data_IF_729972731986
#
_entry.id   IF_729972731986
#
_cell.length_a   1.000
_cell.length_b   1.000
_cell.length_c   1.000
_cell.angle_alpha   90.00
_cell.angle_beta   90.00
_cell.angle_gamma   90.00
#
_symmetry.space_group_name_H-M   'P 1'
#
loop_
_entity.id
_entity.type
_entity.pdbx_description
1 polymer ?
#
# COMPACT_ATOMS: atom_id res chain seq x y z
N UNK A 1 30.94 23.79 -2.32
CA UNK A 1 30.88 23.49 -1.05
C UNK A 1 30.36 22.46 -0.83
N UNK A 2 30.72 21.94 0.56
CA UNK A 2 31.09 20.56 1.21
C UNK A 2 30.24 20.98 2.23
N UNK A 3 28.88 19.88 2.33
CA UNK A 3 28.58 20.34 4.09
C UNK A 3 28.53 18.80 4.50
N UNK A 4 29.16 18.56 6.32
CA UNK A 4 29.09 17.32 6.44
C UNK A 4 28.24 16.68 7.87
N UNK A 5 27.65 16.20 7.35
CA UNK A 5 26.54 15.87 8.83
C UNK A 5 27.43 14.94 9.81
N UNK A 6 27.17 15.18 10.96
CA UNK A 6 27.66 13.43 12.01
C UNK A 6 26.27 13.26 12.52
N UNK A 7 26.07 11.93 12.34
CA UNK A 7 24.92 11.04 12.89
C UNK A 7 25.64 10.68 14.23
N UNK A 8 24.93 10.68 15.44
CA UNK A 8 25.33 9.95 16.51
C UNK A 8 25.50 8.24 16.52
N UNK A 9 25.98 7.43 16.35
CA UNK A 9 25.71 5.91 16.30
C UNK A 9 24.43 5.70 17.37
N UNK A 10 23.98 6.30 18.34
CA UNK A 10 22.61 5.90 18.78
C UNK A 10 21.40 6.38 17.84
N UNK A 11 21.50 7.41 17.42
CA UNK A 11 20.38 7.64 16.28
C UNK A 11 20.46 6.66 15.22
N UNK A 12 21.73 6.40 14.79
CA UNK A 12 21.77 5.81 13.51
C UNK A 12 20.92 4.57 13.90
N UNK A 13 20.99 4.02 14.95
CA UNK A 13 20.22 3.11 15.26
C UNK A 13 19.15 2.74 15.43
N UNK A 14 18.38 4.02 15.58
CA UNK A 14 17.19 4.51 15.88
C UNK A 14 16.31 4.39 14.59
N UNK A 15 17.20 5.04 13.75
CA UNK A 15 17.05 5.04 12.12
C UNK A 15 16.71 3.90 11.50
N UNK A 16 17.42 3.03 11.76
CA UNK A 16 18.43 1.83 11.03
C UNK A 16 17.00 0.90 11.25
N UNK A 17 16.15 1.15 12.73
CA UNK A 17 15.22 0.19 13.29
C UNK A 17 14.07 0.46 12.89
N UNK A 18 13.69 1.97 12.05
CA UNK A 18 12.03 2.30 11.59
C UNK A 18 12.46 2.09 9.82
N UNK A 19 13.77 1.62 9.43
CA UNK A 19 13.88 1.78 7.89
C UNK A 19 14.05 0.58 7.48
N UNK A 20 14.41 -0.58 8.34
CA UNK A 20 15.36 -2.09 8.47
C UNK A 20 14.64 -2.48 7.46
N UNK A 21 13.36 -2.65 6.40
CA UNK A 21 12.89 -3.41 5.35
C UNK A 21 13.76 -3.24 4.04
N UNK A 22 14.42 -2.42 3.66
CA UNK A 22 14.65 -2.11 2.55
C UNK A 22 16.25 -3.32 2.33
N UNK A 23 16.32 -2.82 1.04
CA UNK A 23 17.51 -3.32 0.24
C UNK A 23 19.11 -2.42 0.48
N UNK A 24 18.67 -1.17 1.30
CA UNK A 24 19.91 -0.01 1.47
C UNK A 24 20.61 -0.58 2.56
N UNK A 25 22.13 -0.45 2.55
CA UNK A 25 22.69 -0.43 3.45
C UNK A 25 23.03 0.66 5.22
N UNK A 26 23.51 0.68 5.69
CA UNK A 26 23.22 0.94 6.86
C UNK A 26 24.08 2.76 6.23
N UNK A 27 25.19 2.99 5.74
CA UNK A 27 25.39 3.79 5.10
C UNK A 27 24.80 4.62 4.07
N UNK A 28 23.89 4.05 3.33
CA UNK A 28 23.29 4.89 2.42
C UNK A 28 21.86 4.73 3.11
N UNK A 29 21.42 4.70 3.99
CA UNK A 29 20.15 5.15 5.45
C UNK A 29 20.21 6.54 5.36
N UNK A 30 21.77 6.49 6.55
CA UNK A 30 22.43 7.76 7.29
C UNK A 30 22.79 8.66 5.84
N UNK A 31 23.06 8.83 5.25
CA UNK A 31 23.08 9.68 3.65
C UNK A 31 22.17 10.03 2.91
N UNK A 32 21.14 9.26 2.94
CA UNK A 32 19.82 9.57 2.45
C UNK A 32 18.79 10.12 3.58
N UNK A 33 18.71 9.76 4.93
CA UNK A 33 18.29 10.24 5.86
C UNK A 33 18.66 12.26 6.10
N UNK A 34 20.05 11.91 6.04
CA UNK A 34 20.90 12.84 6.35
C UNK A 34 20.19 14.35 5.04
N UNK A 35 20.50 13.71 4.05
CA UNK A 35 19.87 14.79 2.90
C UNK A 35 18.56 15.24 3.16
N UNK A 36 17.57 14.23 3.12
CA UNK A 36 15.67 14.71 3.54
C UNK A 36 15.80 15.49 4.81
N UNK A 37 16.85 15.07 5.69
CA UNK A 37 16.27 16.05 6.99
C UNK A 37 17.03 17.73 6.29
N UNK A 38 18.31 17.49 5.73
CA UNK A 38 18.66 18.76 5.18
C UNK A 38 17.86 19.70 4.12
N UNK A 39 17.12 19.04 3.43
CA UNK A 39 16.06 19.47 1.97
C UNK A 39 15.10 19.57 2.87
N UNK A 40 14.37 19.22 3.77
CA UNK A 40 13.40 19.87 4.45
C UNK A 40 13.30 20.87 5.48
N UNK A 41 14.50 21.32 5.93
CA UNK A 41 15.02 22.60 6.75
C UNK A 41 15.42 23.36 5.85
N UNK A 42 15.87 23.22 4.12
CA UNK A 42 16.09 24.15 3.32
C UNK A 42 14.65 24.83 2.65
N UNK A 43 13.76 23.63 2.76
CA UNK A 43 12.57 23.91 1.89
C UNK A 43 11.41 24.79 2.97
N UNK A 44 12.07 24.41 4.58
CA UNK A 44 11.29 25.13 5.07
C UNK A 44 11.87 26.42 5.37
N UNK A 45 13.36 27.01 5.73
CA UNK A 45 13.69 28.00 5.93
C UNK A 45 13.57 28.92 4.47
N UNK A 46 13.80 27.91 3.36
CA UNK A 46 13.55 29.30 2.16
C UNK A 46 11.73 29.25 1.91
N UNK A 47 11.09 28.82 2.06
CA UNK A 47 9.52 28.93 2.34
C UNK A 47 9.45 28.05 0.58
N UNK A 48 10.00 27.26 -0.05
CA UNK A 48 9.99 27.15 -1.49
C UNK A 48 9.21 25.76 -1.79
N UNK A 49 8.67 25.40 -0.99
CA UNK A 49 6.99 24.72 -0.38
C UNK A 49 6.10 25.06 1.25
N UNK A 50 5.39 25.39 0.94
CA UNK A 50 4.46 26.36 1.68
C UNK A 50 2.91 25.08 2.06
N UNK A 51 3.26 24.66 2.69
CA UNK A 51 1.76 23.54 3.04
C UNK A 51 0.81 24.45 4.13
N UNK A 52 -0.46 23.70 3.21
CA UNK A 52 -1.67 24.63 3.82
C UNK A 52 -2.29 23.73 4.89
N UNK A 53 -1.49 22.78 5.64
CA UNK A 53 -1.60 22.38 6.97
C UNK A 53 -0.23 21.24 7.11
N UNK A 54 -0.71 21.40 8.45
CA UNK A 54 0.73 19.94 9.25
C UNK A 54 0.26 18.87 8.46
N UNK A 55 -0.80 18.31 8.36
CA UNK A 55 -0.72 16.85 7.59
C UNK A 55 -0.14 16.78 6.26
N UNK A 56 -0.44 18.02 4.98
CA UNK A 56 0.21 18.20 4.23
C UNK A 56 1.73 17.87 4.32
N UNK A 57 1.94 18.84 5.03
CA UNK A 57 3.71 18.54 5.49
C UNK A 57 4.13 17.58 5.60
N UNK A 58 3.39 16.73 6.55
CA UNK A 58 3.64 15.29 6.60
C UNK A 58 3.09 14.16 5.96
N UNK A 59 2.41 14.36 4.88
CA UNK A 59 2.28 13.70 3.89
C UNK A 59 3.29 13.87 2.91
N UNK A 60 4.28 14.99 2.53
CA UNK A 60 5.24 15.29 1.85
C UNK A 60 6.65 14.76 2.25
N UNK A 61 6.58 14.70 3.98
CA UNK A 61 8.15 14.12 4.37
C UNK A 61 7.79 12.40 4.73
N UNK A 62 6.26 11.97 5.04
CA UNK A 62 6.44 10.55 4.66
C UNK A 62 6.54 10.07 3.34
N UNK A 63 5.82 10.90 2.15
CA UNK A 63 6.26 10.32 0.73
C UNK A 63 7.64 10.48 0.21
N UNK A 64 8.52 11.58 0.66
CA UNK A 64 10.21 11.44 0.39
C UNK A 64 10.77 10.24 1.02
N UNK A 65 10.37 10.15 2.71
CA UNK A 65 10.92 8.14 3.29
C UNK A 65 10.50 7.51 2.58
N UNK A 66 8.89 7.37 2.19
CA UNK A 66 9.03 5.99 1.22
C UNK A 66 9.76 6.03 -0.15
N UNK A 67 9.86 7.05 -0.57
CA UNK A 67 10.41 6.73 -1.91
C UNK A 67 11.91 6.84 -1.67
N UNK A 68 12.40 7.32 -0.99
CA UNK A 68 13.83 7.52 -0.78
C UNK A 68 15.00 6.38 0.23
N UNK A 69 14.22 5.90 1.41
CA UNK A 69 14.14 5.04 2.56
C UNK A 69 13.71 3.79 2.33
N UNK A 70 12.47 3.39 2.30
CA UNK A 70 11.75 2.83 2.14
C UNK A 70 11.80 1.44 1.23
N UNK A 71 11.61 0.04 0.68
CA UNK A 71 11.57 -0.47 -0.13
C UNK A 71 10.26 -0.25 -0.88
N UNK A 72 11.00 -0.49 -2.29
CA UNK A 72 9.60 -0.19 -3.02
C UNK A 72 7.94 -0.93 -3.06
N UNK A 73 8.65 -2.36 -1.91
CA UNK A 73 7.50 -3.16 -2.08
C UNK A 73 6.87 -2.64 -0.69
N UNK A 74 7.25 -1.91 0.33
CA UNK A 74 6.46 -1.58 1.25
C UNK A 74 5.81 -0.41 0.76
N UNK A 75 4.34 -0.61 1.96
CA UNK A 75 3.37 0.34 1.05
C UNK A 75 2.67 0.79 2.83
N UNK A 76 2.22 2.44 2.86
CA UNK A 76 1.79 3.17 3.33
C UNK A 76 0.53 1.93 4.07
N UNK A 77 0.53 2.40 5.65
CA UNK A 77 -0.12 1.48 6.19
C UNK A 77 -0.21 2.30 7.76
N UNK A 78 -1.75 1.96 8.16
CA UNK A 78 -2.43 2.60 9.35
C UNK A 78 -0.96 2.25 10.31
N UNK A 79 -0.97 0.75 10.38
CA UNK A 79 -0.10 0.14 11.53
C UNK A 79 1.16 0.81 11.58
N UNK A 80 2.07 0.69 10.23
CA UNK A 80 3.38 1.21 10.28
C UNK A 80 3.65 2.73 10.64
N UNK A 81 2.47 3.61 10.05
CA UNK A 81 2.21 5.10 10.07
C UNK A 81 2.20 5.48 11.88
N UNK A 82 1.48 4.76 12.10
CA UNK A 82 0.76 5.29 13.79
C UNK A 82 2.32 4.42 14.69
N UNK A 83 2.51 2.87 14.74
CA UNK A 83 3.92 2.46 15.70
C UNK A 83 5.67 3.18 14.93
N UNK A 84 5.58 3.31 14.10
CA UNK A 84 6.84 3.36 13.49
C UNK A 84 6.71 4.80 13.16
N UNK A 85 6.18 5.84 12.21
CA UNK A 85 6.05 7.61 12.41
C UNK A 85 5.58 7.86 13.35
N UNK A 86 5.00 7.17 14.75
CA UNK A 86 4.33 7.87 15.70
C UNK A 86 3.42 9.22 14.79
N UNK A 87 2.33 8.80 14.37
CA UNK A 87 1.34 9.67 13.51
C UNK A 87 0.00 9.31 14.20
N UNK A 88 -0.58 9.93 15.01
CA UNK A 88 -1.76 9.51 15.37
C UNK A 88 -2.73 8.85 14.37
N UNK A 89 -3.63 7.60 15.33
CA UNK A 89 -4.28 7.04 14.62
C UNK A 89 -5.52 7.77 13.22
N UNK A 90 -5.61 8.80 13.49
CA UNK A 90 -6.72 9.19 12.67
C UNK A 90 -5.85 9.62 11.41
N UNK A 91 -4.39 10.56 11.86
CA UNK A 91 -4.35 11.15 11.03
C UNK A 91 -3.18 9.67 9.87
N UNK A 92 -2.81 9.18 10.58
CA UNK A 92 -2.21 7.89 10.04
C UNK A 92 -3.46 7.12 8.65
N UNK A 93 -4.51 7.01 9.33
CA UNK A 93 -5.28 6.48 8.47
C UNK A 93 -5.72 6.89 7.40
N UNK A 94 -5.92 8.76 7.21
CA UNK A 94 -5.86 9.67 6.47
C UNK A 94 -4.45 9.52 5.22
N UNK A 95 -3.80 9.86 5.92
CA UNK A 95 -1.93 9.29 5.38
C UNK A 95 -1.94 8.49 4.56
N UNK A 96 -2.40 6.84 5.20
CA UNK A 96 -1.89 5.61 4.42
C UNK A 96 -3.00 5.75 2.94
N UNK A 97 -3.70 6.60 3.03
CA UNK A 97 -5.52 6.16 2.06
C UNK A 97 -4.94 7.13 0.89
N UNK A 98 -4.38 8.10 1.45
CA UNK A 98 -4.40 9.42 0.48
C UNK A 98 -2.96 8.89 -0.48
N UNK A 99 -1.77 8.35 0.49
CA UNK A 99 -0.32 8.06 -0.17
C UNK A 99 -0.67 7.12 -0.99
N UNK A 100 -1.81 5.83 -0.74
CA UNK A 100 -2.09 5.01 -1.80
C UNK A 100 -2.79 5.25 -2.69
N UNK A 101 -3.08 6.24 -3.09
CA UNK A 101 -4.03 6.14 -3.68
C UNK A 101 -2.92 7.24 -5.29
N UNK A 102 -1.99 7.99 -4.54
CA UNK A 102 -1.13 9.11 -5.70
C UNK A 102 -0.08 7.67 -6.27
N UNK A 103 0.07 7.08 -5.00
CA UNK A 103 1.56 6.04 -5.44
C UNK A 103 1.01 4.63 -5.70
N UNK A 104 -0.30 4.08 -6.56
CA UNK A 104 -0.67 3.34 -6.45
C UNK A 104 -0.15 2.71 -7.73
N UNK A 105 0.45 3.20 -8.95
CA UNK A 105 1.28 3.06 -9.99
C UNK A 105 2.43 2.40 -9.28
N UNK A 106 3.33 2.66 -8.49
CA UNK A 106 4.26 2.46 -8.03
C UNK A 106 4.37 0.98 -7.33
N UNK A 107 3.23 0.71 -6.60
CA UNK A 107 2.68 -0.24 -6.06
C UNK A 107 1.93 -1.26 -6.59
N UNK A 108 1.15 -1.05 -7.83
CA UNK A 108 0.60 -1.90 -8.74
C UNK A 108 1.18 -3.46 -8.36
N UNK A 109 2.13 -3.38 -8.64
CA UNK A 109 2.75 -5.15 -8.93
C UNK A 109 2.04 -5.46 -7.76
N UNK A 110 2.83 -5.32 -6.52
CA UNK A 110 2.72 -5.70 -5.23
C UNK A 110 1.20 -6.27 -4.82
N UNK A 111 0.86 -5.08 -5.42
CA UNK A 111 -1.23 -5.40 -4.97
C UNK A 111 -1.99 -6.27 -6.01
N UNK A 112 -1.12 -6.77 -7.01
CA UNK A 112 -1.39 -7.59 -8.41
C UNK A 112 -0.80 -8.57 -7.94
N UNK A 113 0.35 -9.25 -7.01
CA UNK A 113 0.99 -10.62 -6.72
C UNK A 113 -0.05 -10.80 -5.37
N UNK A 114 -0.08 -10.26 -4.76
CA UNK A 114 -0.54 -10.30 -3.56
C UNK A 114 -2.41 -11.04 -3.83
N UNK A 115 -2.95 -9.78 -5.10
CA UNK A 115 -4.13 -10.29 -5.23
C UNK A 115 -4.29 -11.75 -5.65
N UNK A 116 -3.19 -12.30 -7.15
CA UNK A 116 -2.83 -13.60 -7.51
C UNK A 116 -2.72 -14.33 -6.18
N UNK A 117 -1.88 -14.31 -5.54
CA UNK A 117 -1.48 -15.06 -4.18
C UNK A 117 -2.84 -15.80 -3.73
N UNK A 118 -3.62 -14.94 -3.14
CA UNK A 118 -4.77 -15.31 -2.17
C UNK A 118 -5.72 -15.17 -3.27
N UNK A 119 -6.41 -15.25 -4.79
CA UNK A 119 -7.00 -16.04 -5.05
C UNK A 119 -6.42 -17.15 -5.44
N UNK A 120 -5.18 -17.28 -5.66
CA UNK A 120 -4.80 -18.77 -6.11
C UNK A 120 -4.86 -20.24 -5.23
N UNK A 121 -5.02 -19.50 -3.86
CA UNK A 121 -5.62 -20.28 -2.40
C UNK A 121 -6.88 -20.90 -2.65
N UNK A 122 -7.35 -20.00 -3.73
CA UNK A 122 -9.37 -20.52 -2.95
C UNK A 122 -9.79 -20.97 -4.66
N UNK A 123 -8.58 -21.18 -5.65
CA UNK A 123 -9.30 -21.34 -7.19
C UNK A 123 -9.91 -22.53 -7.12
N UNK A 124 -9.08 -23.52 -6.76
CA UNK A 124 -9.61 -24.96 -6.84
C UNK A 124 -11.06 -24.86 -6.34
N UNK A 125 -11.62 -24.23 -5.18
CA UNK A 125 -12.37 -24.50 -4.33
C UNK A 125 -13.40 -24.13 -5.16
N UNK A 126 -13.54 -22.92 -5.87
CA UNK A 126 -14.26 -22.30 -6.64
C UNK A 126 -14.59 -22.73 -7.80
N UNK A 127 -13.41 -23.74 -8.58
CA UNK A 127 -13.86 -24.89 -9.45
C UNK A 127 -14.75 -25.91 -9.20
N UNK A 128 -14.44 -25.97 -7.76
CA UNK A 128 -14.94 -27.43 -7.50
C UNK A 128 -16.43 -27.09 -7.08
N UNK A 129 -17.02 -25.45 -6.46
CA UNK A 129 -18.32 -25.45 -6.25
C UNK A 129 -18.87 -25.09 -7.77
N UNK A 130 -18.48 -24.58 -8.91
CA UNK A 130 -19.24 -24.78 -10.05
C UNK A 130 -19.45 -26.17 -10.27
N UNK A 131 -18.58 -26.99 -10.51
CA UNK A 131 -18.59 -28.12 -10.89
C UNK A 131 -19.92 -28.77 -10.24
N UNK A 132 -20.47 -28.25 -8.79
CA UNK A 132 -21.39 -29.54 -8.21
C UNK A 132 -22.25 -28.11 -8.10
N UNK A 133 -22.56 -27.47 -9.07
CA UNK A 133 -23.84 -26.39 -9.51
C UNK A 133 -24.30 -25.38 -8.13
N UNK A 134 -22.80 -24.77 -7.45
CA UNK A 134 -22.71 -24.00 -6.56
C UNK A 134 -22.25 -22.45 -6.89
N UNK A 135 -22.24 -22.52 -8.44
CA UNK A 135 -21.44 -21.23 -8.88
C UNK A 135 -21.90 -19.88 -8.54
N UNK A 136 -23.45 -19.32 -7.56
CA UNK A 136 -23.43 -18.79 -7.06
C UNK A 136 -23.41 -18.51 -5.97
N UNK A 137 -22.59 -19.58 -5.13
CA UNK A 137 -22.21 -19.62 -3.82
C UNK A 137 -20.76 -18.47 -3.73
N UNK A 138 -20.67 -17.77 -2.75
CA UNK A 138 -19.63 -16.84 -2.21
C UNK A 138 -18.28 -17.52 -1.75
N UNK A 139 -17.32 -16.93 -2.16
CA UNK A 139 -16.34 -17.18 -1.55
C UNK A 139 -15.83 -16.55 -1.02
N UNK A 140 -15.11 -16.22 -0.26
CA UNK A 140 -14.67 -14.91 0.95
C UNK A 140 -12.80 -15.22 0.60
N UNK A 141 -12.59 -14.10 0.23
CA UNK A 141 -11.09 -14.19 0.42
C UNK A 141 -10.60 -12.85 1.54
N UNK A 142 -9.37 -12.76 2.04
CA UNK A 142 -8.91 -11.66 2.48
C UNK A 142 -7.46 -11.12 1.54
N UNK A 143 -8.23 -9.71 1.55
CA UNK A 143 -6.80 -8.73 0.97
C UNK A 143 -6.32 -7.40 1.56
N UNK A 144 -5.25 -7.26 1.27
CA UNK A 144 -4.96 -5.83 1.77
C UNK A 144 -5.84 -4.87 0.92
N UNK A 145 -5.76 -3.55 1.56
CA UNK A 145 -6.46 -2.56 0.66
C UNK A 145 -5.88 -2.10 -0.63
N UNK A 146 -4.48 -2.66 -1.07
CA UNK A 146 -4.51 -2.33 -1.97
C UNK A 146 -4.59 -3.15 -3.70
N UNK A 147 -4.36 -4.74 -2.84
CA UNK A 147 -5.25 -5.66 -3.61
C UNK A 147 -6.74 -5.48 -3.86
N UNK A 148 -7.69 -4.70 -3.04
CA UNK A 148 -8.58 -4.94 -3.18
C UNK A 148 -8.90 -3.96 -4.02
N UNK A 149 -7.82 -2.77 -4.71
CA UNK A 149 -8.36 -1.83 -5.36
C UNK A 149 -8.42 -2.68 -6.60
N UNK A 150 -7.06 -3.15 -6.79
CA UNK A 150 -6.94 -3.93 -8.36
C UNK A 150 -7.82 -5.07 -8.40
N UNK A 151 -8.21 -5.27 -7.56
CA UNK A 151 -9.50 -6.31 -7.82
C UNK A 151 -10.72 -5.58 -8.22
N UNK A 152 -10.99 -4.25 -7.38
CA UNK A 152 -12.06 -3.36 -7.92
C UNK A 152 -12.23 -2.98 -9.53
N UNK A 153 -10.97 -2.43 -9.96
CA UNK A 153 -10.38 -1.99 -11.17
C UNK A 153 -10.90 -3.55 -12.06
N UNK A 154 -9.69 -4.59 -11.47
CA UNK A 154 -10.15 -5.87 -12.89
C UNK A 154 -11.88 -6.61 -12.75
N UNK A 155 -12.47 -5.97 -11.33
CA UNK A 155 -13.99 -6.31 -11.71
C UNK A 155 -14.40 -5.37 -12.55
N UNK A 156 -14.12 -4.06 -12.60
CA UNK A 156 -15.03 -3.11 -13.62
C UNK A 156 -14.56 -3.26 -14.75
N UNK A 157 -13.46 -3.74 -14.84
CA UNK A 157 -13.07 -3.87 -16.55
C UNK A 157 -13.80 -4.98 -17.28
N UNK A 158 -13.84 -6.33 -16.87
CA UNK A 158 -14.62 -7.95 -16.72
C UNK A 158 -15.88 -7.32 -17.13
N UNK A 159 -16.54 -6.60 -16.13
CA UNK A 159 -18.29 -6.61 -15.73
C UNK A 159 -18.67 -5.57 -16.03
N UNK A 160 -18.01 -4.64 -16.60
CA UNK A 160 -18.60 -2.96 -17.35
C UNK A 160 -20.15 -2.85 -17.31
N UNK A 161 -20.62 -3.84 -18.38
CA UNK A 161 -21.57 -4.21 -19.29
C UNK A 161 -22.35 -5.06 -18.59
N UNK A 162 -22.33 -5.74 -17.42
CA UNK A 162 -22.98 -6.40 -17.04
C UNK A 162 -22.91 -6.54 -15.70
N UNK A 163 -23.19 -4.91 -15.37
CA UNK A 163 -23.37 -4.59 -14.09
C UNK A 163 -24.71 -4.87 -13.28
N UNK A 164 -25.78 -5.64 -13.76
CA UNK A 164 -27.19 -5.70 -13.47
C UNK A 164 -26.64 -7.32 -13.09
N UNK A 165 -25.95 -8.26 -13.43
CA UNK A 165 -25.84 -9.49 -13.25
C UNK A 165 -24.84 -9.59 -12.03
N UNK A 166 -23.80 -8.96 -12.10
CA UNK A 166 -22.62 -9.06 -11.02
C UNK A 166 -22.55 -7.61 -10.17
N UNK A 167 -22.68 -7.71 -9.21
CA UNK A 167 -22.82 -6.29 -8.23
C UNK A 167 -21.14 -7.10 -7.27
N UNK A 168 -20.65 -5.51 -7.48
CA UNK A 168 -19.62 -5.59 -6.72
C UNK A 168 -19.06 -6.51 -5.65
N UNK A 169 -17.97 -6.88 -5.27
CA UNK A 169 -17.95 -7.38 -3.93
C UNK A 169 -18.41 -7.32 -2.64
N UNK A 170 -19.12 -7.76 -1.70
CA UNK A 170 -19.59 -6.77 -0.30
C UNK A 170 -17.86 -7.07 0.13
N UNK A 171 -17.50 -5.84 0.59
CA UNK A 171 -16.73 -5.88 1.30
C UNK A 171 -16.56 -4.97 2.90
N UNK A 172 -16.09 -5.65 3.81
CA UNK A 172 -15.84 -5.40 4.93
C UNK A 172 -14.58 -4.78 5.56
N UNK A 173 -14.29 -4.40 5.88
CA UNK A 173 -12.49 -3.76 6.78
C UNK A 173 -12.74 -3.65 8.12
N UNK A 174 -11.47 -4.34 8.39
CA UNK A 174 -10.72 -4.02 9.53
C UNK A 174 -9.27 -4.00 9.71
N UNK A 175 -9.06 -2.56 9.70
CA UNK A 175 -7.64 -2.30 9.79
C UNK A 175 -7.29 -2.26 7.87
N UNK A 176 -6.18 -2.90 7.82
CA UNK A 176 -5.65 -2.64 6.70
C UNK A 176 -6.16 -3.90 5.86
N UNK A 177 -6.95 -4.60 6.64
CA UNK A 177 -7.65 -5.74 5.74
C UNK A 177 -8.70 -5.65 5.12
N UNK A 178 -9.02 -6.55 3.75
CA UNK A 178 -10.69 -6.33 3.40
C UNK A 178 -11.17 -7.58 3.36
N UNK A 179 -12.06 -7.74 3.99
CA UNK A 179 -12.67 -9.45 3.68
C UNK A 179 -13.89 -9.17 2.75
N UNK A 180 -13.57 -9.69 1.31
CA UNK A 180 -14.07 -9.29 0.16
C UNK A 180 -14.83 -10.78 -0.18
N UNK A 181 -16.19 -11.00 -0.51
CA UNK A 181 -17.17 -11.98 -1.23
C UNK A 181 -17.04 -12.07 -2.53
N UNK A 182 -17.22 -12.61 -3.09
CA UNK A 182 -16.60 -13.56 -4.30
C UNK A 182 -17.63 -14.14 -5.20
N UNK A 183 -18.81 -14.34 -5.74
CA UNK A 183 -19.75 -15.31 -6.55
C UNK A 183 -18.19 -16.65 -7.19
N UNK A 184 -18.09 -17.95 -7.09
CA UNK A 184 -17.44 -18.81 -7.84
C UNK A 184 -17.47 -19.13 -9.15
N UNK A 185 -18.24 -18.48 -9.54
CA UNK A 185 -18.72 -18.65 -11.47
C UNK A 185 -17.38 -17.40 -11.64
N UNK A 186 -17.43 -15.87 -11.13
CA UNK A 186 -16.32 -14.97 -11.51
C UNK A 186 -15.26 -15.38 -10.88
N UNK A 187 -14.85 -16.56 -9.90
CA UNK A 187 -13.56 -16.56 -9.18
C UNK A 187 -12.42 -16.36 -10.55
N UNK A 188 -12.64 -17.97 -11.27
CA UNK A 188 -11.55 -17.93 -12.52
C UNK A 188 -11.23 -16.78 -13.34
N UNK A 189 -12.42 -15.85 -13.65
CA UNK A 189 -12.16 -15.31 -14.59
C UNK A 189 -11.45 -13.80 -14.39
N UNK A 190 -11.86 -13.58 -12.62
CA UNK A 190 -11.11 -12.36 -12.30
C UNK A 190 -9.84 -12.97 -12.32
N UNK A 191 -9.26 -14.15 -11.54
CA UNK A 191 -8.17 -14.73 -11.48
C UNK A 191 -7.12 -14.54 -12.66
N UNK A 192 -7.51 -15.10 -14.22
CA UNK A 192 -6.62 -15.35 -14.90
C UNK A 192 -6.90 -14.06 -16.06
N UNK A 193 -7.79 -12.78 -15.54
CA UNK A 193 -7.58 -11.16 -16.31
C UNK A 193 -6.71 -10.03 -15.12
N UNK A 194 -6.14 -10.95 -14.07
CA UNK A 194 -4.96 -10.04 -13.10
C UNK A 194 -3.93 -10.17 -14.46
N UNK A 195 -3.46 -8.99 -14.75
CA UNK A 195 -2.04 -8.74 -15.44
C UNK A 195 -1.15 -8.55 -14.27
N UNK A 196 -0.08 -8.89 -14.95
CA UNK A 196 1.46 -8.80 -13.88
C UNK A 196 2.22 -7.96 -14.71
#
# INVERSE_FOLDING_TARGET
MEIRIEIPDEQVAVIRKAFRNGQLSDGEIQQKFAQLALNAWINWISGSKRYNSLTDQYMDWIEDCYTSLLSENEAPSLDRLYNAFNIPYGQAQYIARVLNNKTMTRWRQKAICELKRVMAERLDDADKWVRTGREEANLEILVDHLAFLELKMTWERLFRDKREEFLLPRSYSVGNVCAVSIPAKCFRLIYESIEG
#
